data_IF_060702986601
#
_entry.id   IF_060702986601
#
_cell.length_a   1.000
_cell.length_b   1.000
_cell.length_c   1.000
_cell.angle_alpha   90.00
_cell.angle_beta   90.00
_cell.angle_gamma   90.00
#
_symmetry.space_group_name_H-M   'P 1'
#
loop_
_entity.id
_entity.type
_entity.pdbx_description
1 polymer ?
#
# COMPACT_ATOMS: atom_id res chain seq x y z
N UNK A 1 11.18 -0.65 43.06
CA UNK A 1 11.64 -1.70 42.34
C UNK A 1 11.84 -1.81 41.32
N UNK A 2 12.83 -1.66 40.47
CA UNK A 2 13.16 -2.16 39.06
C UNK A 2 12.78 -3.47 38.93
N UNK A 3 11.78 -4.33 38.41
CA UNK A 3 11.48 -5.07 37.67
C UNK A 3 12.45 -5.57 36.71
N UNK A 4 13.21 -6.37 37.05
CA UNK A 4 13.94 -7.02 35.69
C UNK A 4 13.22 -7.39 34.93
N UNK A 5 13.54 -7.56 33.66
CA UNK A 5 12.58 -8.20 32.53
C UNK A 5 11.85 -9.64 32.80
N UNK A 6 12.69 -10.44 32.98
CA UNK A 6 12.26 -11.64 33.60
C UNK A 6 10.68 -11.31 34.51
N UNK A 7 10.66 -10.63 36.08
CA UNK A 7 10.09 -10.24 36.96
C UNK A 7 8.51 -9.72 35.92
N UNK A 8 8.79 -8.54 35.34
CA UNK A 8 7.74 -8.15 34.04
C UNK A 8 7.22 -9.42 33.44
N UNK A 9 7.85 -9.88 32.51
CA UNK A 9 7.06 -11.35 32.17
C UNK A 9 6.35 -11.91 32.80
N UNK A 10 7.02 -12.29 34.64
CA UNK A 10 6.39 -13.37 35.18
C UNK A 10 4.75 -12.70 35.80
N UNK A 11 4.87 -11.16 35.45
CA UNK A 11 3.55 -10.78 36.33
C UNK A 11 2.28 -10.73 35.11
N UNK A 12 2.64 -11.23 33.81
CA UNK A 12 1.10 -11.86 32.93
C UNK A 12 0.98 -12.80 33.31
N UNK A 13 -0.15 -13.42 32.93
CA UNK A 13 -0.72 -14.54 32.80
C UNK A 13 -0.13 -15.57 31.82
N UNK A 14 -0.51 -16.88 32.35
CA UNK A 14 0.00 -17.95 31.50
C UNK A 14 -0.56 -17.53 29.91
N UNK A 15 -1.85 -17.25 29.80
CA UNK A 15 -2.81 -17.22 28.31
C UNK A 15 -1.87 -15.74 27.48
N UNK A 16 -1.39 -14.40 28.00
CA UNK A 16 -0.75 -13.49 27.45
C UNK A 16 0.71 -13.72 27.28
N UNK A 17 1.31 -14.70 27.93
CA UNK A 17 2.91 -15.34 27.75
C UNK A 17 2.72 -15.92 26.16
N UNK A 18 1.73 -16.59 26.08
CA UNK A 18 1.34 -17.45 25.12
C UNK A 18 1.28 -16.79 24.11
N UNK A 19 0.67 -15.52 23.77
CA UNK A 19 0.26 -14.79 23.18
C UNK A 19 1.28 -14.03 22.47
N UNK A 20 2.38 -13.26 23.67
CA UNK A 20 3.55 -12.98 23.52
C UNK A 20 4.47 -13.70 22.29
N UNK A 21 4.57 -15.40 22.92
CA UNK A 21 5.33 -16.01 22.24
C UNK A 21 4.65 -16.61 20.80
N UNK A 22 3.29 -16.19 20.34
CA UNK A 22 3.03 -16.35 18.85
C UNK A 22 3.34 -15.14 18.43
N UNK A 23 3.26 -14.07 19.05
CA UNK A 23 4.28 -12.61 18.08
C UNK A 23 5.53 -13.37 17.49
N UNK A 24 6.38 -13.67 18.53
CA UNK A 24 7.85 -13.77 18.34
C UNK A 24 7.49 -15.18 17.62
N UNK A 25 7.08 -16.09 17.40
CA UNK A 25 6.62 -17.18 16.19
C UNK A 25 7.59 -18.14 17.07
N UNK A 26 7.56 -18.42 17.53
CA UNK A 26 8.45 -19.13 18.79
C UNK A 26 8.09 -20.47 19.15
N UNK A 27 8.25 -21.21 17.90
CA UNK A 27 7.61 -22.89 17.96
C UNK A 27 8.21 -23.95 19.41
N UNK A 28 7.70 -24.88 19.74
CA UNK A 28 8.02 -25.81 20.60
C UNK A 28 8.34 -25.87 21.70
N UNK A 29 7.17 -24.39 22.28
CA UNK A 29 7.04 -24.23 23.87
C UNK A 29 6.21 -24.15 24.46
N UNK A 30 4.84 -24.50 23.85
CA UNK A 30 3.52 -24.16 24.39
C UNK A 30 3.14 -24.87 24.79
N UNK A 31 4.07 -26.36 25.51
CA UNK A 31 3.85 -27.07 26.54
C UNK A 31 4.11 -26.51 27.57
N UNK A 32 5.03 -25.51 27.91
CA UNK A 32 5.65 -25.46 28.83
C UNK A 32 4.69 -24.74 30.01
N UNK A 33 5.17 -24.74 31.43
CA UNK A 33 4.16 -23.90 32.27
C UNK A 33 4.73 -22.64 32.74
N UNK A 34 3.90 -21.97 33.32
CA UNK A 34 3.68 -20.32 33.68
C UNK A 34 5.73 -20.16 33.56
N UNK A 35 6.25 -20.91 34.74
CA UNK A 35 7.75 -20.35 35.23
C UNK A 35 8.42 -20.73 33.95
N UNK A 36 8.61 -22.07 33.60
CA UNK A 36 9.61 -22.13 32.53
C UNK A 36 9.05 -21.48 31.23
N UNK A 37 7.94 -20.88 30.42
CA UNK A 37 7.49 -19.93 29.77
C UNK A 37 8.67 -18.85 30.26
N UNK A 38 8.78 -18.38 30.78
CA UNK A 38 8.94 -16.86 31.60
C UNK A 38 10.48 -17.06 31.37
N UNK A 39 11.57 -18.24 31.81
CA UNK A 39 12.48 -18.23 31.65
C UNK A 39 13.01 -18.42 30.21
N UNK A 40 12.07 -19.24 29.32
CA UNK A 40 12.66 -19.48 27.90
C UNK A 40 12.30 -18.21 26.91
N UNK A 41 11.15 -17.22 27.08
CA UNK A 41 10.78 -15.94 26.43
C UNK A 41 11.72 -14.71 26.92
N UNK A 42 11.89 -14.85 28.42
CA UNK A 42 13.51 -13.67 28.87
C UNK A 42 14.46 -14.11 27.71
N UNK A 43 15.02 -14.88 27.81
CA UNK A 43 16.25 -15.71 26.97
C UNK A 43 15.94 -15.12 25.42
N UNK A 44 14.88 -15.77 24.32
CA UNK A 44 14.68 -15.80 23.44
C UNK A 44 14.26 -14.42 22.64
N UNK A 45 13.48 -14.04 23.76
CA UNK A 45 13.09 -12.13 22.86
C UNK A 45 14.74 -11.57 23.27
N UNK A 46 15.47 -11.73 24.40
CA UNK A 46 16.69 -11.12 24.02
C UNK A 46 17.76 -11.06 23.10
N UNK A 47 17.57 -12.79 22.77
CA UNK A 47 18.31 -13.29 21.88
C UNK A 47 18.11 -12.72 20.71
N UNK A 48 16.98 -12.48 20.29
CA UNK A 48 16.33 -11.73 18.81
C UNK A 48 15.83 -10.22 18.73
N UNK A 49 16.07 -9.80 20.04
CA UNK A 49 16.03 -8.07 20.09
C UNK A 49 16.42 -7.20 19.11
N UNK A 50 17.75 -7.32 18.53
CA UNK A 50 18.30 -6.36 17.48
C UNK A 50 17.82 -7.08 16.18
N UNK A 51 17.89 -7.87 15.95
CA UNK A 51 17.09 -8.59 14.63
C UNK A 51 15.64 -7.70 14.72
N UNK A 52 14.44 -8.34 15.14
CA UNK A 52 13.55 -7.87 15.66
C UNK A 52 13.52 -5.92 15.72
N UNK A 53 14.37 -5.40 16.03
CA UNK A 53 14.76 -4.04 16.40
C UNK A 53 14.74 -3.30 15.02
N UNK A 54 15.72 -4.33 13.72
CA UNK A 54 15.92 -3.75 12.74
C UNK A 54 14.65 -3.50 11.75
N UNK A 55 13.88 -4.57 11.92
CA UNK A 55 12.32 -4.73 10.87
C UNK A 55 11.28 -3.43 11.66
N UNK A 56 12.05 -2.44 12.52
CA UNK A 56 10.93 -1.37 12.89
C UNK A 56 11.22 0.08 11.87
N UNK A 57 10.13 0.67 11.92
CA UNK A 57 10.04 1.57 11.26
C UNK A 57 11.47 2.41 11.86
N UNK A 58 11.75 3.76 11.01
CA UNK A 58 12.61 4.89 11.93
C UNK A 58 11.81 5.55 12.73
N UNK A 59 10.36 5.71 13.17
CA UNK A 59 9.80 6.79 13.37
C UNK A 59 9.18 5.72 14.82
N UNK A 60 9.20 4.35 14.91
CA UNK A 60 9.22 3.50 15.58
C UNK A 60 10.33 3.48 16.55
N UNK A 61 11.60 3.36 16.11
CA UNK A 61 13.01 3.57 16.62
C UNK A 61 13.20 5.20 17.40
N UNK A 62 12.83 5.79 16.99
CA UNK A 62 12.73 7.49 17.26
C UNK A 62 11.41 7.54 18.32
N UNK A 63 10.35 6.53 18.45
CA UNK A 63 9.35 6.76 19.41
C UNK A 63 10.07 5.59 20.75
N UNK A 64 10.77 4.62 20.41
CA UNK A 64 11.63 3.98 21.81
C UNK A 64 12.55 4.80 22.46
N UNK A 65 13.60 5.50 21.35
CA UNK A 65 14.63 6.59 21.75
C UNK A 65 13.88 7.56 23.17
N UNK A 66 12.73 8.32 22.32
CA UNK A 66 12.57 9.31 22.82
C UNK A 66 11.74 8.45 24.50
N UNK A 67 11.17 7.79 24.21
CA UNK A 67 10.62 6.47 25.50
C UNK A 67 11.67 6.33 26.27
N UNK A 68 12.68 6.00 26.36
CA UNK A 68 13.87 5.24 27.19
C UNK A 68 14.30 6.91 27.54
N UNK A 69 14.87 7.57 27.13
CA UNK A 69 15.21 9.24 27.54
C UNK A 69 14.37 9.73 28.49
N UNK A 70 12.91 9.96 28.06
CA UNK A 70 11.78 10.27 28.99
C UNK A 70 11.25 9.69 30.34
N UNK A 71 11.36 8.54 29.75
CA UNK A 71 11.06 7.18 31.29
C UNK A 71 11.51 7.18 32.50
N UNK A 72 13.21 8.01 32.58
CA UNK A 72 13.61 7.41 34.03
C UNK A 72 13.52 6.59 34.55
N UNK A 73 14.10 5.44 34.82
CA UNK A 73 13.99 4.44 35.81
C UNK A 73 12.30 4.20 36.24
N UNK A 74 11.98 3.59 34.72
CA UNK A 74 11.39 2.90 34.57
C UNK A 74 9.49 3.56 35.16
N UNK A 75 9.80 4.46 34.89
CA UNK A 75 8.56 5.47 35.12
C UNK A 75 7.55 5.33 33.99
N UNK A 76 6.54 5.42 34.23
CA UNK A 76 4.92 5.58 32.87
C UNK A 76 5.59 6.87 32.48
N UNK A 77 5.19 6.43 31.54
CA UNK A 77 5.15 8.23 30.23
C UNK A 77 3.80 8.30 29.43
N UNK A 78 3.48 9.53 29.68
CA UNK A 78 1.99 9.41 29.01
C UNK A 78 2.66 9.78 27.72
N UNK A 79 1.43 9.26 26.41
CA UNK A 79 1.21 9.70 25.23
C UNK A 79 0.50 9.90 24.61
N UNK A 80 0.84 10.37 23.29
CA UNK A 80 -0.52 10.79 22.44
C UNK A 80 -0.79 10.32 21.33
N UNK A 81 -1.53 10.16 20.60
CA UNK A 81 -1.99 9.38 19.43
C UNK A 81 -0.85 9.35 18.17
N UNK A 82 -0.28 10.88 18.52
CA UNK A 82 0.32 11.44 17.29
C UNK A 82 1.46 11.09 17.59
N UNK A 83 2.09 10.45 19.01
CA UNK A 83 3.58 10.04 19.20
C UNK A 83 3.48 8.74 18.35
N UNK A 84 2.86 7.81 18.35
CA UNK A 84 2.89 6.52 17.69
C UNK A 84 1.61 6.08 16.95
N UNK A 85 1.32 5.35 16.58
CA UNK A 85 0.17 4.79 15.59
C UNK A 85 -0.21 3.67 16.61
N UNK A 86 -1.19 3.37 17.04
CA UNK A 86 -1.91 1.99 17.21
C UNK A 86 -1.83 0.99 17.06
N UNK A 87 -1.25 0.37 16.12
CA UNK A 87 -0.84 -1.16 15.41
C UNK A 87 0.82 -1.44 16.15
N UNK A 88 1.18 0.30 15.73
CA UNK A 88 3.04 -0.52 16.08
C UNK A 88 2.73 -0.29 17.60
N UNK A 89 1.86 0.57 18.47
CA UNK A 89 1.76 0.31 19.63
C UNK A 89 1.56 -1.36 20.67
N UNK A 90 0.40 -1.77 19.30
CA UNK A 90 0.17 -3.40 19.95
C UNK A 90 0.90 -4.01 19.75
N UNK A 91 1.47 -3.88 18.47
CA UNK A 91 2.69 -4.38 18.09
C UNK A 91 3.90 -4.72 18.72
N UNK A 92 4.71 -3.78 19.73
CA UNK A 92 5.08 -3.51 20.95
C UNK A 92 5.03 -4.09 22.04
N UNK A 93 3.46 -4.26 22.66
CA UNK A 93 3.16 -4.44 23.51
C UNK A 93 3.10 -6.20 22.84
N UNK A 94 2.17 -6.61 22.40
CA UNK A 94 2.36 -8.24 21.47
C UNK A 94 3.64 -8.59 21.76
N UNK A 95 4.58 -7.79 21.34
CA UNK A 95 5.83 -8.62 21.59
C UNK A 95 6.45 -8.42 22.85
N UNK A 96 6.12 -7.86 23.68
CA UNK A 96 6.36 -7.97 25.51
C UNK A 96 7.44 -6.87 25.91
N UNK A 97 7.87 -5.75 24.56
CA UNK A 97 8.30 -4.98 25.20
C UNK A 97 8.28 -3.97 25.70
N UNK A 98 7.08 -3.33 25.54
CA UNK A 98 6.02 -2.29 26.54
C UNK A 98 5.27 -2.98 27.65
N UNK A 99 5.45 -1.98 28.31
CA UNK A 99 3.57 -2.29 29.40
C UNK A 99 3.00 -0.73 29.07
N UNK A 100 1.25 -0.96 28.53
CA UNK A 100 0.72 -0.27 28.49
C UNK A 100 -0.27 0.13 29.76
N UNK A 101 -0.59 1.11 30.31
CA UNK A 101 -1.44 1.39 31.00
C UNK A 101 -2.79 2.57 30.08
N UNK A 102 -3.82 1.92 30.28
CA UNK A 102 -5.04 2.86 29.96
C UNK A 102 -5.72 3.53 30.78
N UNK A 103 -5.99 4.84 30.70
CA UNK A 103 -7.08 4.88 31.74
C UNK A 103 -8.19 5.90 31.11
N UNK A 104 -9.37 6.41 31.45
CA UNK A 104 -10.28 6.64 30.66
C UNK A 104 -9.96 8.36 29.68
N UNK A 105 -8.91 8.67 30.12
CA UNK A 105 -8.40 9.80 29.56
C UNK A 105 -6.98 9.82 29.21
N UNK A 106 -6.16 9.20 29.70
CA UNK A 106 -4.56 9.13 29.26
C UNK A 106 -4.30 7.56 29.56
N UNK A 107 -3.25 7.54 28.22
CA UNK A 107 -2.25 6.13 28.13
C UNK A 107 -0.96 6.77 28.01
N UNK A 108 -0.78 5.79 29.25
CA UNK A 108 1.16 5.61 29.17
C UNK A 108 1.60 4.05 29.08
N UNK A 109 2.99 4.58 28.89
CA UNK A 109 3.75 3.47 28.45
C UNK A 109 4.87 3.18 29.32
N UNK A 110 5.76 2.03 29.15
CA UNK A 110 6.77 1.78 29.66
C UNK A 110 7.55 0.90 29.15
N UNK A 111 9.07 0.67 28.96
CA UNK A 111 9.67 -0.28 28.73
C UNK A 111 10.41 -0.71 30.01
N UNK A 112 10.47 -2.11 30.67
CA UNK A 112 11.25 -2.72 31.77
C UNK A 112 12.72 -2.22 31.81
N UNK A 113 13.15 -2.13 32.99
CA UNK A 113 14.18 -1.25 32.82
C UNK A 113 15.74 -2.29 32.49
N UNK A 114 15.71 -3.18 32.37
CA UNK A 114 16.76 -3.82 31.96
C UNK A 114 16.98 -3.91 30.43
N UNK A 115 15.15 -4.23 29.74
CA UNK A 115 15.11 -4.12 28.43
C UNK A 115 14.91 -2.77 27.61
N UNK A 116 15.20 -2.09 28.24
CA UNK A 116 15.53 -0.12 28.20
C UNK A 116 17.10 -0.15 27.71
N UNK A 117 17.69 -0.42 28.39
CA UNK A 117 19.10 -0.58 28.52
C UNK A 117 19.72 -1.57 27.48
N UNK A 118 19.43 -2.76 27.09
CA UNK A 118 19.60 -3.12 26.03
C UNK A 118 19.29 -2.56 24.81
N UNK A 119 18.04 -2.29 24.48
CA UNK A 119 17.44 -1.57 23.35
C UNK A 119 18.19 0.03 23.19
N UNK A 120 18.42 0.52 23.95
CA UNK A 120 19.36 1.51 24.58
C UNK A 120 20.88 1.22 23.60
N UNK A 121 21.49 0.48 24.06
CA UNK A 121 22.86 -0.06 23.10
C UNK A 121 22.76 -0.03 22.15
N UNK A 122 21.90 -1.18 21.88
CA UNK A 122 21.38 -1.60 20.24
C UNK A 122 20.99 -0.68 19.70
N UNK A 123 20.40 0.18 19.70
CA UNK A 123 19.93 1.90 18.77
C UNK A 123 20.96 2.77 18.74
N UNK A 124 21.67 2.82 19.49
CA UNK A 124 23.46 3.64 19.64
C UNK A 124 24.14 3.56 18.87
N UNK A 125 23.85 1.37 18.38
CA UNK A 125 25.34 0.95 17.61
C UNK A 125 24.89 1.60 15.71
N UNK A 126 26.52 2.12 15.58
CA UNK A 126 26.08 2.80 14.33
C UNK A 126 25.94 1.30 13.22
N UNK A 127 26.30 0.77 13.21
CA UNK A 127 26.13 -0.82 12.10
C UNK A 127 24.57 -0.83 12.38
N UNK A 128 24.01 -0.68 13.83
CA UNK A 128 22.51 -1.08 13.92
C UNK A 128 21.73 0.48 13.23
N UNK A 129 21.87 1.69 12.73
CA UNK A 129 21.69 2.61 12.36
C UNK A 129 22.12 2.85 11.13
N UNK A 130 23.01 1.89 10.43
CA UNK A 130 22.84 2.09 9.10
C UNK A 130 22.27 0.86 8.60
N UNK A 131 22.29 -0.50 9.01
CA UNK A 131 21.02 -1.14 8.61
C UNK A 131 20.07 -0.70 8.74
N UNK A 132 19.24 -0.08 10.04
CA UNK A 132 17.56 0.20 9.89
C UNK A 132 17.78 1.42 8.75
N UNK A 133 18.52 2.51 8.78
CA UNK A 133 18.44 3.10 7.64
C UNK A 133 18.04 2.22 5.67
N UNK A 134 19.42 1.13 5.98
CA UNK A 134 18.87 0.36 4.55
C UNK A 134 17.95 -0.28 4.96
N UNK A 135 17.26 -1.05 5.61
CA UNK A 135 15.83 -1.38 6.02
C UNK A 135 14.36 -0.51 5.19
N UNK A 136 14.54 0.63 5.58
CA UNK A 136 13.75 1.92 5.30
C UNK A 136 13.63 2.07 4.01
N UNK A 137 14.57 2.11 3.86
CA UNK A 137 14.93 2.81 1.98
C UNK A 137 14.38 1.94 1.11
N UNK A 138 14.51 0.31 1.77
CA UNK A 138 14.04 -0.73 0.60
C UNK A 138 12.63 -0.78 1.08
N UNK A 139 11.51 -0.82 2.55
CA UNK A 139 10.26 -0.77 2.84
C UNK A 139 10.21 0.58 1.72
N UNK A 140 10.55 1.35 1.61
CA UNK A 140 10.07 3.16 1.50
C UNK A 140 10.16 2.53 -0.84
N UNK A 141 10.97 1.91 -0.85
CA UNK A 141 11.19 1.83 -2.37
C UNK A 141 9.87 0.43 -2.28
N UNK A 142 9.96 -0.73 -1.68
CA UNK A 142 8.42 -1.48 -1.91
C UNK A 142 7.31 -1.09 -2.12
N UNK A 143 7.01 0.06 -0.66
CA UNK A 143 6.14 0.88 -1.07
C UNK A 143 5.50 1.93 -2.06
N UNK A 144 6.31 2.60 -2.94
CA UNK A 144 6.56 3.51 -3.86
C UNK A 144 5.76 2.29 -4.60
N UNK A 145 6.50 1.17 -5.30
CA UNK A 145 6.39 -0.01 -6.52
C UNK A 145 4.80 0.15 -5.97
N UNK A 146 4.61 -0.49 -4.76
CA UNK A 146 2.72 -0.66 -4.42
C UNK A 146 1.58 0.59 -4.84
N UNK A 147 1.99 1.68 -4.53
CA UNK A 147 1.92 3.04 -4.95
C UNK A 147 1.22 3.02 -6.58
N UNK A 148 2.61 2.47 -6.91
CA UNK A 148 2.26 2.62 -8.49
C UNK A 148 1.14 1.80 -9.24
N UNK A 149 1.38 0.67 -8.63
CA UNK A 149 0.83 -0.93 -9.61
C UNK A 149 0.23 -1.48 -8.24
N UNK A 150 -0.40 -0.91 -7.22
CA UNK A 150 -2.00 -1.25 -6.25
C UNK A 150 -1.50 -3.10 -6.10
N UNK A 151 -0.91 -3.54 -6.75
CA UNK A 151 -0.58 -5.15 -6.49
C UNK A 151 0.93 -5.86 -7.16
N UNK A 152 1.49 -6.40 -6.46
CA UNK A 152 2.99 -6.69 -6.91
C UNK A 152 3.29 -8.31 -5.73
N UNK A 153 3.68 -9.33 -7.02
CA UNK A 153 4.49 -10.62 -5.91
C UNK A 153 5.29 -9.82 -5.33
N UNK A 154 5.73 -10.97 -4.83
CA UNK A 154 7.05 -10.65 -3.77
C UNK A 154 8.71 -10.64 -4.99
N UNK A 155 8.47 -11.79 -5.79
CA UNK A 155 9.40 -12.35 -6.95
C UNK A 155 9.46 -10.68 -7.77
N UNK A 156 8.21 -9.98 -8.03
CA UNK A 156 8.25 -8.95 -9.06
C UNK A 156 8.70 -7.57 -8.14
N UNK A 157 8.78 -7.70 -6.34
CA UNK A 157 9.08 -6.71 -5.78
C UNK A 157 10.85 -6.99 -6.08
N UNK A 158 11.16 -8.13 -6.32
CA UNK A 158 12.82 -8.50 -6.09
C UNK A 158 13.42 -8.21 -7.77
N UNK A 159 12.71 -8.41 -8.45
CA UNK A 159 12.80 -8.07 -10.01
C UNK A 159 13.01 -6.87 -10.26
N UNK A 160 11.98 -5.61 -9.78
CA UNK A 160 11.89 -4.40 -9.46
C UNK A 160 13.37 -3.90 -8.75
N UNK A 161 13.38 -4.15 -7.93
CA UNK A 161 14.86 -3.66 -7.00
C UNK A 161 15.80 -4.45 -7.77
N UNK A 162 15.98 -5.63 -8.28
CA UNK A 162 17.27 -5.97 -9.22
C UNK A 162 17.20 -4.60 -10.19
N UNK A 163 15.91 -4.32 -11.21
CA UNK A 163 16.53 -3.75 -12.26
C UNK A 163 16.93 -2.38 -11.62
N UNK A 164 16.43 -1.42 -10.70
CA UNK A 164 16.25 -0.24 -10.17
C UNK A 164 17.68 -0.19 -9.65
N UNK A 165 18.16 -1.22 -8.93
CA UNK A 165 19.90 -0.75 -8.02
C UNK A 165 20.58 -1.48 -8.99
N UNK A 166 20.27 -2.30 -10.58
CA UNK A 166 21.23 -2.95 -11.02
C UNK A 166 22.15 -3.44 -10.32
N UNK A 167 21.39 -4.59 -9.48
CA UNK A 167 22.21 -5.99 -9.04
C UNK A 167 21.65 -7.18 -9.41
N UNK A 168 22.23 -8.30 -8.78
CA UNK A 168 21.48 -9.75 -8.80
C UNK A 168 21.31 -10.13 -6.91
N UNK A 169 20.35 -10.06 -6.55
CA UNK A 169 20.16 -9.93 -5.42
C UNK A 169 20.02 -11.65 -4.44
N UNK A 170 20.86 -11.54 -3.85
CA UNK A 170 21.67 -13.21 -3.59
C UNK A 170 20.55 -13.55 -2.39
N UNK A 171 20.04 -14.80 -2.38
CA UNK A 171 19.33 -15.73 -1.51
C UNK A 171 19.14 -15.07 -0.11
N UNK A 172 20.22 -14.99 0.16
CA UNK A 172 20.45 -14.46 1.64
C UNK A 172 19.87 -13.41 1.50
N UNK A 173 19.65 -12.03 0.85
CA UNK A 173 19.35 -10.90 0.76
C UNK A 173 17.83 -11.04 0.26
N UNK A 174 17.24 -12.06 -0.44
CA UNK A 174 15.97 -12.18 -0.54
C UNK A 174 15.18 -13.10 0.59
N UNK A 175 15.74 -13.98 1.58
CA UNK A 175 15.19 -14.02 2.61
C UNK A 175 14.95 -13.03 3.77
N UNK A 176 16.16 -12.25 3.98
CA UNK A 176 15.95 -10.78 4.84
C UNK A 176 14.93 -10.11 3.86
N UNK A 177 14.86 -9.92 2.97
CA UNK A 177 13.77 -8.89 2.57
C UNK A 177 12.57 -9.10 2.37
N UNK A 178 11.87 -10.68 2.19
CA UNK A 178 10.69 -11.48 2.62
C UNK A 178 10.22 -11.52 4.36
N UNK A 179 11.40 -11.21 5.22
CA UNK A 179 11.49 -11.39 6.27
C UNK A 179 11.05 -10.02 7.12
N UNK A 180 11.73 -8.91 6.42
CA UNK A 180 11.42 -7.58 6.20
C UNK A 180 10.30 -6.71 5.89
N UNK A 181 9.73 -7.64 4.52
CA UNK A 181 8.45 -7.00 4.48
C UNK A 181 7.34 -7.46 5.46
N UNK A 182 7.22 -9.01 5.57
CA UNK A 182 6.36 -9.86 6.42
C UNK A 182 6.10 -8.88 7.84
N UNK A 183 7.46 -8.74 8.54
CA UNK A 183 7.55 -8.19 9.97
C UNK A 183 6.81 -6.70 9.80
N UNK A 184 7.79 -5.69 8.83
CA UNK A 184 7.63 -4.66 8.80
C UNK A 184 6.22 -4.30 7.90
N UNK A 185 5.71 -4.66 6.83
CA UNK A 185 4.54 -4.10 6.34
C UNK A 185 3.26 -4.47 7.25
N UNK A 186 3.24 -6.09 7.64
CA UNK A 186 2.06 -6.45 8.72
C UNK A 186 1.87 -5.77 9.60
N UNK A 187 2.52 -5.07 10.62
CA UNK A 187 2.67 -4.81 11.36
C UNK A 187 2.50 -2.97 11.75
N UNK A 188 3.22 -2.54 10.91
CA UNK A 188 3.40 -0.86 10.67
C UNK A 188 2.92 -0.09 9.27
N UNK A 189 3.15 -0.84 8.73
CA UNK A 189 2.85 0.07 7.16
C UNK A 189 1.50 -0.01 6.47
N UNK A 190 0.97 0.66 6.39
CA UNK A 190 -0.39 -0.06 5.34
C UNK A 190 -0.59 -0.52 4.04
N UNK A 191 0.14 -1.86 3.85
CA UNK A 191 0.10 -2.63 3.29
C UNK A 191 -0.94 -4.10 3.99
N UNK A 192 -1.40 -4.35 2.94
CA UNK A 192 -1.99 -5.72 2.82
C UNK A 192 -1.58 -7.10 2.15
N UNK A 193 -1.61 -7.82 2.72
CA UNK A 193 -1.44 -9.19 1.78
C UNK A 193 -2.26 -9.82 1.53
N UNK A 194 -2.63 -10.37 -0.12
CA UNK A 194 -3.49 -10.70 -0.77
C UNK A 194 -3.40 -12.24 -2.13
N UNK A 195 -3.41 -13.47 -1.33
CA UNK A 195 -3.52 -14.46 -2.59
C UNK A 195 -1.42 -14.64 -2.90
N UNK A 196 -0.85 -14.41 -2.27
CA UNK A 196 0.75 -14.33 -2.53
C UNK A 196 0.78 -12.88 -3.37
N UNK A 197 0.41 -12.22 -2.90
CA UNK A 197 0.26 -10.74 -3.53
C UNK A 197 0.64 -9.27 -2.39
N UNK A 198 1.53 -8.47 -2.37
CA UNK A 198 1.29 -7.34 -1.58
C UNK A 198 0.70 -6.44 -2.11
N UNK A 199 -0.09 -5.53 -1.35
CA UNK A 199 -1.29 -4.40 -1.74
C UNK A 199 -0.55 -3.50 -1.42
N UNK A 200 -1.07 -2.42 -2.01
CA UNK A 200 -1.34 -1.08 -1.79
C UNK A 200 -2.61 -0.84 -1.39
N UNK A 201 -2.36 -0.46 0.55
CA UNK A 201 -3.72 -0.27 1.19
C UNK A 201 -5.11 0.56 0.62
N UNK A 202 -4.58 1.27 0.02
CA UNK A 202 -6.23 2.12 -1.24
C UNK A 202 -6.28 1.00 -2.25
N UNK A 203 -6.12 -0.34 -2.24
CA UNK A 203 -6.63 -1.18 -3.45
C UNK A 203 -7.97 -1.65 -2.29
N UNK A 204 -9.45 -1.45 -2.98
CA UNK A 204 -10.97 -1.86 -2.45
C UNK A 204 -11.17 -3.16 -2.99
N UNK A 205 -10.61 -3.64 -3.86
CA UNK A 205 -10.83 -5.31 -4.81
C UNK A 205 -9.73 -6.09 -5.34
N UNK A 206 -9.12 -6.62 -4.05
CA UNK A 206 -7.34 -6.97 -4.58
C UNK A 206 -7.97 -8.18 -5.41
N UNK A 207 -8.50 -9.17 -5.08
CA UNK A 207 -9.02 -10.13 -6.67
C UNK A 207 -9.40 -9.60 -7.72
N UNK A 208 -10.08 -8.55 -8.10
CA UNK A 208 -10.45 -7.97 -9.04
C UNK A 208 -9.09 -7.08 -9.76
N UNK A 209 -8.55 -6.30 -9.40
CA UNK A 209 -7.35 -5.86 -9.54
C UNK A 209 -6.14 -6.75 -9.65
N UNK A 210 -5.72 -7.62 -9.05
CA UNK A 210 -5.00 -8.90 -9.74
C UNK A 210 -5.34 -9.56 -10.71
N UNK A 211 -6.95 -9.53 -10.81
CA UNK A 211 -7.26 -10.57 -12.01
C UNK A 211 -7.31 -9.75 -13.68
N UNK A 212 -7.17 -8.74 -13.48
CA UNK A 212 -7.55 -7.61 -14.12
C UNK A 212 -5.75 -6.87 -14.53
N UNK A 213 -4.79 -7.34 -13.79
CA UNK A 213 -3.31 -6.67 -14.30
C UNK A 213 -2.82 -8.32 -15.26
N UNK A 214 -3.57 -9.58 -14.24
CA UNK A 214 -3.37 -11.01 -15.18
C UNK A 214 -3.75 -10.88 -16.41
N UNK A 215 -4.88 -10.09 -16.73
CA UNK A 215 -5.63 -10.39 -18.17
C UNK A 215 -4.92 -9.49 -19.25
N UNK A 216 -3.94 -8.94 -18.72
CA UNK A 216 -2.66 -7.74 -20.01
C UNK A 216 -1.87 -8.56 -19.80
N UNK A 217 -1.05 -9.71 -20.15
CA UNK A 217 0.18 -10.14 -20.20
C UNK A 217 1.16 -9.46 -21.18
N UNK A 218 0.31 -8.26 -22.31
CA UNK A 218 0.78 -7.88 -23.23
C UNK A 218 1.29 -6.04 -22.78
N UNK A 219 0.98 -5.76 -21.58
CA UNK A 219 1.50 -4.20 -21.40
C UNK A 219 2.50 -4.78 -20.01
N UNK A 220 3.43 -4.31 -20.48
CA UNK A 220 4.81 -4.34 -19.55
C UNK A 220 4.27 -3.39 -18.04
N UNK A 221 5.39 -3.57 -17.12
CA UNK A 221 4.97 -2.38 -16.04
C UNK A 221 5.41 -1.21 -16.67
N UNK A 222 4.77 0.03 -16.19
CA UNK A 222 5.69 1.39 -16.60
C UNK A 222 6.55 1.55 -15.39
N UNK A 223 7.58 2.27 -15.67
CA UNK A 223 8.96 2.84 -15.02
C UNK A 223 9.18 3.98 -14.86
N UNK A 224 8.67 4.31 -13.71
CA UNK A 224 8.52 5.61 -13.00
C UNK A 224 10.33 5.68 -13.23
N UNK A 225 11.00 6.85 -12.53
CA UNK A 225 12.27 7.13 -12.18
C UNK A 225 11.88 6.64 -10.75
N UNK A 226 13.50 6.22 -10.36
CA UNK A 226 13.72 5.75 -8.75
C UNK A 226 12.98 6.80 -7.82
N UNK A 227 14.05 7.81 -7.87
CA UNK A 227 13.64 9.08 -7.20
C UNK A 227 11.78 9.12 -6.94
N UNK A 228 11.02 8.90 -8.05
CA UNK A 228 9.30 8.99 -7.74
C UNK A 228 9.29 8.04 -7.01
N UNK A 229 9.37 6.60 -7.45
CA UNK A 229 9.41 5.65 -6.58
C UNK A 229 9.19 5.97 -4.86
N UNK A 230 11.01 5.95 -4.82
CA UNK A 230 11.22 6.82 -2.99
C UNK A 230 10.39 8.01 -2.73
N UNK A 231 9.99 8.82 -3.48
CA UNK A 231 8.94 9.75 -2.89
C UNK A 231 7.62 9.12 -3.16
N UNK A 232 7.05 8.25 -3.80
CA UNK A 232 5.41 7.73 -3.45
C UNK A 232 5.76 6.69 -2.11
N UNK A 233 6.22 5.91 -1.86
CA UNK A 233 6.89 5.45 -0.86
C UNK A 233 6.82 5.85 0.45
N UNK A 234 7.59 7.36 0.59
CA UNK A 234 7.50 8.35 1.62
C UNK A 234 6.45 9.05 2.03
N UNK A 235 5.44 9.16 0.77
CA UNK A 235 4.42 9.99 0.77
C UNK A 235 3.11 9.43 1.05
N UNK A 236 3.15 8.30 0.66
CA UNK A 236 1.78 7.48 -0.06
C UNK A 236 1.03 7.51 -1.24
N UNK A 237 1.77 8.68 -1.94
CA UNK A 237 1.21 9.08 -3.40
C UNK A 237 2.11 9.42 -3.85
N UNK A 238 2.04 9.00 -4.96
CA UNK A 238 2.63 9.85 -6.43
C UNK A 238 2.63 11.29 -6.67
N UNK A 239 3.45 12.07 -7.12
CA UNK A 239 3.22 13.45 -6.92
C UNK A 239 2.30 13.73 -8.20
N UNK A 240 1.74 14.95 -8.12
CA UNK A 240 0.40 15.55 -8.97
C UNK A 240 1.06 15.92 -10.28
N UNK A 241 0.80 14.88 -11.56
CA UNK A 241 1.29 15.99 -12.51
C UNK A 241 0.48 16.43 -12.82
N UNK A 242 0.79 17.70 -14.22
CA UNK A 242 0.33 18.10 -14.89
C UNK A 242 -1.44 18.67 -14.81
N UNK A 243 -2.12 17.57 -14.98
CA UNK A 243 -3.41 17.51 -15.74
C UNK A 243 -4.25 17.39 -14.02
N UNK A 244 -3.92 16.49 -12.96
CA UNK A 244 -3.91 16.24 -11.55
C UNK A 244 -3.88 17.61 -11.56
N UNK A 245 -2.24 18.84 -11.16
CA UNK A 245 -2.01 19.85 -11.47
C UNK A 245 -3.46 21.19 -11.40
N UNK A 246 -3.49 21.15 -12.43
CA UNK A 246 -4.56 21.74 -13.40
C UNK A 246 -6.00 21.94 -12.46
N UNK A 247 -6.69 20.49 -12.48
CA UNK A 247 -7.42 20.19 -11.71
C UNK A 247 -7.85 20.58 -10.54
N UNK A 248 -6.93 20.62 -9.62
CA UNK A 248 -6.45 21.11 -8.21
C UNK A 248 -6.63 22.72 -8.31
N UNK A 249 -6.03 23.18 -9.23
CA UNK A 249 -6.13 24.97 -9.50
C UNK A 249 -7.70 25.12 -9.64
N UNK A 250 -8.42 24.48 -10.25
CA UNK A 250 -10.15 24.81 -10.74
C UNK A 250 -10.77 24.51 -9.53
N UNK A 251 -10.47 24.05 -8.76
CA UNK A 251 -11.03 23.06 -7.57
C UNK A 251 -10.88 24.68 -6.46
N UNK A 252 -9.95 24.89 -6.19
CA UNK A 252 -9.46 26.33 -5.25
C UNK A 252 -9.84 27.64 -5.93
N UNK A 253 -10.23 27.65 -7.29
CA UNK A 253 -10.52 28.75 -7.69
C UNK A 253 -11.55 29.02 -8.04
N UNK A 254 -12.93 28.07 -8.48
CA UNK A 254 -14.20 27.98 -8.79
C UNK A 254 -14.58 27.47 -7.99
N UNK A 255 -14.46 26.68 -6.99
CA UNK A 255 -15.43 26.51 -5.53
C UNK A 255 -14.68 26.89 -4.45
N UNK A 256 -15.94 27.19 -3.66
CA UNK A 256 -15.33 27.61 -1.82
C UNK A 256 -14.70 26.70 -1.23
N UNK A 257 -13.87 26.06 -1.58
CA UNK A 257 -12.81 24.68 -0.68
C UNK A 257 -11.35 25.03 -0.31
N UNK A 258 -11.51 24.81 1.24
CA UNK A 258 -10.16 24.81 1.69
C UNK A 258 -9.19 23.88 0.88
N UNK A 259 -7.96 24.28 0.84
CA UNK A 259 -6.19 23.78 0.97
C UNK A 259 -6.83 21.86 1.27
N UNK A 260 -7.29 21.77 2.08
CA UNK A 260 -7.32 20.52 3.08
C UNK A 260 -8.28 19.83 2.45
N UNK A 261 -9.57 20.11 1.94
CA UNK A 261 -10.71 19.76 1.32
C UNK A 261 -10.55 19.33 -0.15
N UNK A 262 -9.64 20.26 -0.84
CA UNK A 262 -9.39 19.71 -2.28
C UNK A 262 -7.99 18.84 -2.25
N UNK A 263 -7.43 18.52 -1.24
CA UNK A 263 -6.30 17.57 -1.24
C UNK A 263 -6.99 16.36 -1.09
N UNK A 264 -7.88 16.25 -0.04
CA UNK A 264 -9.18 15.21 -0.01
C UNK A 264 -9.42 14.65 -1.07
N UNK A 265 -10.26 15.46 -1.72
CA UNK A 265 -10.93 15.20 -2.98
C UNK A 265 -10.02 14.63 -4.32
N UNK A 266 -8.94 15.47 -4.51
CA UNK A 266 -8.09 15.13 -5.25
C UNK A 266 -7.43 13.44 -4.59
N UNK A 267 -7.12 13.58 -3.57
CA UNK A 267 -6.69 12.01 -3.30
C UNK A 267 -7.65 10.57 -3.46
N UNK A 268 -9.05 10.88 -2.64
CA UNK A 268 -9.85 10.28 -3.18
C UNK A 268 -10.41 9.98 -4.80
N UNK A 269 -10.22 10.66 -5.48
CA UNK A 269 -10.21 10.75 -6.92
C UNK A 269 -9.42 9.77 -7.60
N UNK A 270 -8.09 9.99 -7.35
CA UNK A 270 -7.37 9.29 -7.81
C UNK A 270 -6.80 7.71 -7.04
N UNK A 271 -7.45 7.36 -5.74
CA UNK A 271 -7.91 6.24 -5.38
C UNK A 271 -8.87 5.42 -5.73
N UNK A 272 -10.10 6.15 -6.59
CA UNK A 272 -11.23 5.29 -7.13
C UNK A 272 -10.63 5.12 -8.58
N UNK A 273 -9.98 5.98 -9.26
CA UNK A 273 -9.43 5.87 -10.90
C UNK A 273 -8.54 4.53 -10.73
N UNK A 274 -7.60 4.95 -9.54
CA UNK A 274 -6.48 3.83 -9.56
C UNK A 274 -7.33 2.07 -9.37
N UNK A 275 -8.97 2.56 -8.64
CA UNK A 275 -9.23 1.46 -8.46
C UNK A 275 -10.31 1.04 -9.16
N UNK A 276 -10.11 1.51 -10.58
CA UNK A 276 -11.00 1.22 -12.33
C UNK A 276 -12.56 1.86 -11.52
N UNK A 277 -13.07 2.63 -10.58
CA UNK A 277 -14.17 2.55 -10.74
C UNK A 277 -14.49 3.80 -11.88
N UNK A 278 -15.64 3.27 -12.72
CA UNK A 278 -16.17 4.38 -13.70
C UNK A 278 -16.31 5.82 -13.14
N UNK A 279 -15.92 6.00 -14.34
CA UNK A 279 -15.82 8.04 -14.14
C UNK A 279 -17.00 8.80 -13.67
N UNK A 280 -18.55 8.22 -14.45
CA UNK A 280 -18.99 8.48 -14.62
C UNK A 280 -19.76 8.10 -12.83
N UNK A 281 -19.27 7.92 -12.20
CA UNK A 281 -19.99 7.49 -10.74
C UNK A 281 -19.46 8.61 -10.18
N UNK A 282 -18.04 8.87 -10.41
CA UNK A 282 -16.86 9.70 -9.94
C UNK A 282 -17.20 11.14 -10.21
N UNK A 283 -17.57 11.17 -11.29
CA UNK A 283 -18.19 12.75 -11.79
C UNK A 283 -19.60 13.19 -10.75
N UNK A 284 -20.74 12.31 -10.85
CA UNK A 284 -21.55 12.67 -10.22
C UNK A 284 -21.29 12.25 -8.74
N UNK A 285 -20.96 12.23 -8.04
CA UNK A 285 -20.78 12.04 -6.30
C UNK A 285 -20.05 13.50 -6.27
N UNK A 286 -19.17 13.69 -7.18
CA UNK A 286 -18.43 14.80 -7.33
C UNK A 286 -19.43 16.51 -7.48
N UNK A 287 -20.13 16.34 -8.42
CA UNK A 287 -20.48 16.97 -9.01
C UNK A 287 -21.95 17.16 -8.00
N UNK A 288 -22.58 16.45 -7.22
CA UNK A 288 -23.61 16.36 -6.23
C UNK A 288 -23.18 17.34 -4.68
N UNK A 289 -21.72 17.43 -4.63
CA UNK A 289 -21.29 18.19 -3.65
C UNK A 289 -20.44 19.72 -4.19
N UNK A 290 -20.57 19.42 -5.44
CA UNK A 290 -19.93 21.15 -5.84
C UNK A 290 -21.07 21.76 -6.58
N UNK A 291 -21.37 23.65 -5.94
CA UNK A 291 -22.13 24.36 -6.75
C UNK A 291 -21.69 24.96 -8.02
N UNK A 292 -22.27 24.62 -8.87
CA UNK A 292 -21.57 25.36 -10.03
C UNK A 292 -22.83 26.02 -10.63
N UNK A 293 -22.35 27.45 -10.64
CA UNK A 293 -23.09 29.03 -11.25
C UNK A 293 -23.20 28.85 -12.40
N UNK A 294 -22.82 28.05 -13.49
CA UNK A 294 -23.08 28.36 -14.75
C UNK A 294 -22.68 26.62 -15.25
N UNK A 295 -23.68 26.79 -16.34
CA UNK A 295 -23.53 25.59 -16.98
C UNK A 295 -21.87 25.47 -17.96
N UNK A 296 -21.20 26.59 -18.31
CA UNK A 296 -20.11 26.31 -18.82
C UNK A 296 -18.94 26.35 -17.94
N UNK A 297 -19.27 26.42 -16.69
CA UNK A 297 -18.30 25.77 -15.51
C UNK A 297 -18.20 24.48 -15.61
N UNK A 298 -19.53 24.06 -15.58
CA UNK A 298 -19.59 22.67 -15.22
C UNK A 298 -19.47 22.32 -16.48
N UNK A 299 -19.60 22.57 -17.74
CA UNK A 299 -18.57 22.09 -19.00
C UNK A 299 -17.07 21.81 -19.02
N UNK A 300 -16.39 22.75 -18.39
CA UNK A 300 -15.09 22.96 -18.31
C UNK A 300 -14.43 22.30 -17.26
N UNK A 301 -15.09 22.00 -15.99
CA UNK A 301 -14.92 20.99 -15.01
C UNK A 301 -14.71 19.52 -15.48
N UNK A 302 -16.02 19.20 -15.90
CA UNK A 302 -16.31 17.71 -16.94
C UNK A 302 -15.40 17.67 -17.64
N UNK A 303 -14.51 18.40 -18.72
CA UNK A 303 -13.51 18.21 -19.51
C UNK A 303 -12.42 17.84 -18.98
N UNK A 304 -11.57 18.87 -17.94
CA UNK A 304 -10.21 18.61 -17.35
C UNK A 304 -10.48 17.69 -16.25
N UNK A 305 -11.81 17.18 -15.55
CA UNK A 305 -12.02 15.61 -15.00
C UNK A 305 -11.35 14.37 -16.02
N UNK A 306 -12.02 14.89 -17.24
CA UNK A 306 -11.79 13.93 -18.04
C UNK A 306 -10.33 13.54 -18.58
N UNK A 307 -9.45 14.85 -18.46
CA UNK A 307 -8.36 14.98 -18.62
C UNK A 307 -7.26 14.53 -17.69
N UNK A 308 -8.19 14.85 -16.34
CA UNK A 308 -7.97 14.05 -14.78
C UNK A 308 -7.43 13.02 -14.93
N UNK A 309 -8.22 12.00 -15.09
CA UNK A 309 -8.95 10.67 -15.55
C UNK A 309 -7.40 10.25 -16.21
N UNK A 310 -7.80 10.22 -18.03
CA UNK A 310 -7.05 9.96 -18.56
C UNK A 310 -5.56 10.49 -18.76
N UNK A 311 -5.16 10.95 -17.52
CA UNK A 311 -3.72 11.34 -17.31
C UNK A 311 -3.08 10.45 -15.75
N UNK A 312 -3.80 9.94 -15.09
CA UNK A 312 -4.17 9.01 -14.29
C UNK A 312 -3.60 7.46 -14.07
N UNK A 313 -2.62 7.54 -13.43
CA UNK A 313 -2.02 5.67 -13.58
C UNK A 313 -2.60 4.95 -12.95
N UNK A 314 -3.47 4.08 -13.70
CA UNK A 314 -4.38 3.08 -13.49
C UNK A 314 -3.08 1.73 -12.77
N UNK A 315 -3.74 1.14 -12.26
CA UNK A 315 -3.06 -0.51 -11.49
C UNK A 315 -3.29 -1.57 -12.39
N UNK A 316 -4.74 -1.97 -13.17
CA UNK A 316 -4.82 -2.27 -14.07
C UNK A 316 -4.33 -2.34 -15.90
N UNK A 317 -3.56 -0.87 -15.34
CA UNK A 317 -2.32 -0.80 -16.56
C UNK A 317 -1.27 -0.88 -16.28
N UNK A 318 -0.72 -1.23 -15.10
CA UNK A 318 0.45 -2.04 -14.47
C UNK A 318 1.09 -0.56 -14.42
N UNK A 319 0.54 0.65 -14.02
CA UNK A 319 1.40 1.60 -13.91
C UNK A 319 1.39 2.87 -14.89
N UNK A 320 0.35 2.43 -16.23
CA UNK A 320 0.40 3.38 -17.77
C UNK A 320 -0.74 4.18 -17.13
N UNK A 321 -0.86 5.50 -18.12
CA UNK A 321 -1.97 6.34 -17.86
C UNK A 321 -2.77 5.69 -19.20
N UNK A 322 -4.33 5.91 -19.02
CA UNK A 322 -4.98 5.59 -20.55
C UNK A 322 -4.64 6.17 -21.49
N UNK A 323 -4.29 7.09 -21.80
CA UNK A 323 -3.37 7.82 -23.04
C UNK A 323 -1.81 7.63 -23.11
N UNK A 324 -0.98 7.00 -22.54
CA UNK A 324 0.00 6.49 -22.36
C UNK A 324 -0.45 5.53 -23.74
N UNK A 325 -1.10 4.78 -23.24
CA UNK A 325 -1.75 2.64 -24.14
C UNK A 325 -2.28 3.39 -24.96
N UNK A 326 -3.71 4.39 -24.89
CA UNK A 326 -3.69 4.97 -26.29
C UNK A 326 -2.85 5.28 -27.20
N UNK A 327 -1.63 6.52 -27.21
CA UNK A 327 -0.67 6.45 -27.48
C UNK A 327 0.37 5.31 -28.22
N UNK A 328 0.05 4.55 -27.39
CA UNK A 328 1.24 2.98 -28.07
C UNK A 328 0.46 2.49 -29.08
N UNK A 329 -0.60 2.64 -29.24
CA UNK A 329 -1.74 1.31 -29.60
C UNK A 329 -1.88 2.28 -30.91
N UNK A 330 -2.17 3.56 -31.12
CA UNK A 330 -2.10 4.40 -32.57
C UNK A 330 -0.86 4.14 -33.25
N UNK A 331 0.03 3.60 -32.90
CA UNK A 331 1.63 3.98 -33.90
C UNK A 331 1.50 1.92 -34.61
N UNK A 332 0.49 1.55 -34.15
CA UNK A 332 -0.13 -0.13 -34.49
C UNK A 332 -1.16 0.16 -35.02
N UNK A 333 -1.69 0.96 -35.48
CA UNK A 333 -3.25 1.30 -36.04
C UNK A 333 -3.05 1.70 -37.51
N UNK A 334 -3.59 0.85 -38.39
CA UNK A 334 -3.84 0.92 -39.33
C UNK A 334 -4.23 2.06 -39.81
N UNK A 335 -3.72 3.23 -40.95
CA UNK A 335 -4.52 4.67 -41.31
C UNK A 335 -5.86 3.83 -42.01
N UNK A 336 -7.17 4.42 -41.37
CA UNK A 336 -8.08 4.23 -41.77
C UNK A 336 -7.95 4.51 -43.35
N UNK A 337 -8.66 3.40 -44.21
CA UNK A 337 -9.16 3.40 -45.36
C UNK A 337 -9.39 4.39 -46.35
N UNK A 338 -8.97 5.74 -47.06
CA UNK A 338 -9.25 7.07 -47.13
C UNK A 338 -10.51 6.99 -48.38
N UNK A 339 -10.77 5.71 -48.55
CA UNK A 339 -12.13 5.79 -49.47
C UNK A 339 -13.31 5.60 -48.53
N UNK A 340 -14.36 6.84 -48.53
CA UNK A 340 -15.36 6.59 -48.42
C UNK A 340 -16.23 5.51 -48.63
N UNK A 341 -16.62 4.46 -47.32
CA UNK A 341 -17.60 3.11 -48.15
C UNK A 341 -18.21 3.67 -48.64
N UNK A 342 -18.33 4.05 -49.93
CA UNK A 342 -20.05 3.96 -51.01
C UNK A 342 -20.31 2.68 -50.19
N UNK A 343 -21.26 3.01 -49.29
CA UNK A 343 -22.49 1.93 -49.19
C UNK A 343 -23.54 2.04 -50.90
N UNK A 344 -22.61 0.79 -51.68
CA UNK A 344 -23.28 0.62 -52.68
C UNK A 344 -24.77 0.44 -52.57
N UNK A 345 -25.91 1.47 -52.50
CA UNK A 345 -27.29 1.11 -52.64
C UNK A 345 -27.86 -0.25 -53.65
N UNK A 346 -26.84 -1.05 -54.11
CA UNK A 346 -27.43 -2.02 -54.61
C UNK A 346 -27.97 -3.28 -53.24
N UNK A 347 -29.15 -2.72 -52.80
CA UNK A 347 -29.65 -3.71 -52.09
C UNK A 347 -30.43 -4.84 -53.37
N UNK A 348 -29.43 -5.78 -53.72
CA UNK A 348 -30.41 -6.76 -54.49
C UNK A 348 -31.60 -7.19 -54.03
N UNK A 349 -32.15 -6.57 -54.83
CA UNK A 349 -33.70 -6.73 -54.57
C UNK A 349 -34.14 -8.30 -54.25
N UNK A 350 -33.79 -8.70 -53.16
CA UNK A 350 -34.23 -10.39 -52.95
C UNK A 350 -35.15 -10.69 -53.60
N UNK A 351 -35.54 -11.18 -54.96
CA UNK A 351 -36.75 -11.14 -55.88
C UNK A 351 -37.15 -12.51 -54.98
N UNK A 352 -38.41 -12.29 -54.25
CA UNK A 352 -39.53 -12.74 -53.74
C UNK A 352 -39.23 -14.60 -54.21
N UNK A 353 -38.67 -15.38 -54.47
CA UNK A 353 -38.68 -16.57 -54.90
C UNK A 353 -40.29 -16.93 -54.51
N UNK A 354 -41.13 -18.01 -54.90
CA UNK A 354 -42.17 -18.45 -54.80
C UNK A 354 -42.23 -19.14 -53.67
N UNK A 355 -43.11 -19.17 -53.16
CA UNK A 355 -43.42 -20.09 -51.91
C UNK A 355 -43.32 -21.25 -51.56
N UNK A 356 -42.77 -21.98 -51.11
CA UNK A 356 -42.20 -22.99 -51.23
C UNK A 356 -43.26 -23.63 -50.13
N UNK A 357 -43.65 -24.73 -50.93
CA UNK A 357 -45.60 -25.03 -50.17
C UNK A 357 -45.12 -26.10 -48.82
N UNK A 358 -45.75 -26.54 -48.06
CA UNK A 358 -45.07 -27.50 -46.52
C UNK A 358 -44.71 -28.68 -47.22
N UNK A 359 -45.08 -29.28 -48.44
CA UNK A 359 -44.80 -30.56 -48.73
C UNK A 359 -43.54 -30.44 -50.13
N UNK A 360 -43.61 -29.22 -50.16
CA UNK A 360 -42.73 -29.15 -51.60
C UNK A 360 -40.68 -29.90 -51.65
N UNK A 361 -40.12 -30.45 -52.12
CA UNK A 361 -38.89 -30.99 -52.27
C UNK A 361 -37.64 -29.28 -51.44
N UNK A 362 -36.91 -29.35 -50.60
CA UNK A 362 -36.33 -28.25 -50.71
C UNK A 362 -35.67 -28.24 -51.63
N UNK A 363 -35.62 -26.56 -52.11
CA UNK A 363 -33.88 -25.92 -53.54
C UNK A 363 -32.96 -26.12 -53.07
N UNK A 364 -32.44 -26.76 -51.87
CA UNK A 364 -31.12 -27.01 -51.87
C UNK A 364 -30.55 -28.80 -52.06
N UNK A 365 -31.29 -29.31 -52.83
CA UNK A 365 -30.76 -30.86 -52.63
C UNK A 365 -31.23 -31.51 -51.54
#
# INVERSE_FOLDING_TARGET
MNKNYKEFLASYTKSDLIKIRQYWNFSGISQLNKAELVDVLDQKIKENLKEWLSYQSSKEVEFLKKLIKEQQQSKWVEIAVKDILPPALNNFQGHGIIDIKDTETERSVRIPAELSAEIAEIITDLEFQEEIKNNNRLLQFARGLLAYYGALSFMQLIEFYDFYFEVETEPEKIHHFLKLINEAFLNTFDIEYFDHYYLYSGVFNPEEIIREIKMRPQIDYYKPAKKDILYAGKHDREKLNFSQQKFRKILLKDFSLSEDEVEEIIWTMMLDIKNDRRTIEIIQELGAKLEFDVFEQAQDFFQEMNEFHNNTRLWILKGHTPNEIMEEERKHLRPLPKNEYQFSSHVDQVVKGEKVGRNDPCPCG
#
